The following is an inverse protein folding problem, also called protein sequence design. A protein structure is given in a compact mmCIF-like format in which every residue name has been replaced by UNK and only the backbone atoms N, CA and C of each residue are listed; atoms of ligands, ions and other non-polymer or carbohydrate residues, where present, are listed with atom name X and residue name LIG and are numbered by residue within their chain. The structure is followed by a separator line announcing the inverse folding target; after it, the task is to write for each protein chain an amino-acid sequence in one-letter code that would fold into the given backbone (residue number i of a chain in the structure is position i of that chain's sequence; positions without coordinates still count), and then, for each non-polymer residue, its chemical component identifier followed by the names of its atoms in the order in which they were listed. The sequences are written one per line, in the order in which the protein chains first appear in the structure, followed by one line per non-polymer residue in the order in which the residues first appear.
data_IF_331703976584
#
_entry.id   IF_331703976584
#
_cell.length_a   1.000
_cell.length_b   1.000
_cell.length_c   1.000
_cell.angle_alpha   90.00
_cell.angle_beta   90.00
_cell.angle_gamma   90.00
#
_symmetry.space_group_name_H-M   'P 1'
#
loop_
_entity.id
_entity.type
_entity.pdbx_description
1 polymer ?
#
# COMPACT_ATOMS: atom_id res chain seq x y z
N UNK A 1 39.16 -0.46 -7.11
CA UNK A 1 39.03 0.81 -7.58
C UNK A 1 38.91 1.99 -6.49
N UNK A 2 39.57 2.68 -6.03
CA UNK A 2 39.82 4.04 -5.02
C UNK A 2 39.62 5.07 -5.68
N UNK A 3 38.38 5.91 -4.93
CA UNK A 3 38.48 6.95 -5.71
C UNK A 3 37.98 8.28 -4.20
N UNK A 4 38.79 9.46 -4.58
CA UNK A 4 39.07 10.22 -3.34
C UNK A 4 38.07 11.37 -3.42
N UNK A 5 37.16 11.57 -2.77
CA UNK A 5 36.03 12.37 -2.94
C UNK A 5 36.14 13.36 -1.82
N UNK A 6 35.29 14.67 -1.99
CA UNK A 6 35.29 15.43 -0.94
C UNK A 6 33.60 15.42 -0.12
N UNK A 7 33.07 14.91 -0.29
CA UNK A 7 31.78 14.45 0.53
C UNK A 7 30.92 13.17 -0.27
N UNK A 8 30.55 11.84 0.22
CA UNK A 8 29.21 11.65 -0.12
C UNK A 8 27.92 11.64 0.40
N UNK A 9 26.74 11.87 -0.63
CA UNK A 9 25.86 11.46 -0.48
C UNK A 9 24.84 10.01 -0.84
N UNK A 10 24.63 9.42 0.25
CA UNK A 10 24.05 8.21 0.13
C UNK A 10 22.65 8.56 -0.09
N UNK A 11 21.53 7.93 -1.23
CA UNK A 11 20.85 8.22 -1.85
C UNK A 11 20.18 6.62 -1.54
N UNK A 12 20.33 5.90 -0.82
CA UNK A 12 20.52 4.63 -1.33
C UNK A 12 19.05 3.92 -0.60
N UNK A 13 17.83 4.59 -0.31
CA UNK A 13 16.34 4.68 0.29
C UNK A 13 16.33 4.38 1.75
N UNK A 14 15.04 3.87 1.75
CA UNK A 14 14.89 3.57 3.18
C UNK A 14 14.35 2.22 3.65
N UNK A 15 14.65 1.71 4.64
CA UNK A 15 13.32 -0.16 5.00
C UNK A 15 12.14 0.41 5.02
N UNK A 16 11.35 -0.23 4.30
CA UNK A 16 10.06 -0.10 4.13
C UNK A 16 9.47 -1.56 4.96
N UNK A 17 9.75 -2.07 6.07
CA UNK A 17 9.17 -2.66 6.57
C UNK A 17 7.78 -2.93 7.69
N UNK A 18 8.33 -0.97 8.15
CA UNK A 18 7.22 -0.75 8.83
C UNK A 18 7.62 -1.21 10.48
N UNK A 19 9.38 -2.21 10.69
CA UNK A 19 9.00 -2.62 12.13
C UNK A 19 9.63 -1.61 12.76
N UNK A 20 9.32 -1.81 14.16
CA UNK A 20 10.04 -0.41 14.57
C UNK A 20 10.97 -1.27 15.19
N UNK A 21 12.41 0.41 14.70
CA UNK A 21 13.64 0.00 15.15
C UNK A 21 13.91 -0.39 16.84
N UNK A 22 13.12 -0.18 17.97
CA UNK A 22 13.25 0.01 19.13
C UNK A 22 12.48 -1.07 19.60
N UNK A 23 12.71 -1.80 20.73
CA UNK A 23 11.80 -3.27 21.46
C UNK A 23 10.52 -2.21 22.05
N UNK A 24 9.10 -2.29 21.03
CA UNK A 24 7.74 -1.95 21.21
C UNK A 24 7.01 -3.47 22.14
N UNK A 25 7.33 -3.54 23.20
CA UNK A 25 6.93 -5.02 24.09
C UNK A 25 5.37 -4.61 24.68
N UNK A 26 4.39 -5.12 24.09
CA UNK A 26 3.16 -5.16 24.43
C UNK A 26 2.87 -5.90 25.28
N UNK A 27 1.32 -6.43 25.94
CA UNK A 27 1.02 -7.23 27.10
C UNK A 27 1.20 -8.89 26.54
N UNK A 28 1.82 -9.69 27.97
CA UNK A 28 2.49 -10.73 28.09
C UNK A 28 3.74 -10.76 27.44
N UNK A 29 4.34 -10.00 26.99
CA UNK A 29 5.88 -9.59 26.83
C UNK A 29 6.11 -9.81 25.13
N UNK A 30 4.94 -9.64 24.51
CA UNK A 30 4.80 -9.80 22.83
C UNK A 30 5.73 -8.46 22.34
N UNK A 31 6.44 -9.00 21.78
CA UNK A 31 7.52 -7.68 20.98
C UNK A 31 6.77 -7.68 19.45
N UNK A 32 6.50 -6.21 19.17
CA UNK A 32 5.82 -5.98 17.76
C UNK A 32 7.07 -5.72 16.75
N UNK A 33 8.07 -6.06 17.10
CA UNK A 33 9.33 -6.57 15.74
C UNK A 33 9.10 -7.88 15.81
N UNK A 34 8.64 -8.68 16.22
CA UNK A 34 8.29 -10.18 15.91
C UNK A 34 6.95 -10.44 15.62
N UNK A 35 5.73 -9.80 15.87
CA UNK A 35 4.89 -9.69 15.14
C UNK A 35 4.81 -9.71 14.11
N UNK A 36 5.56 -8.47 13.52
CA UNK A 36 5.28 -7.86 12.01
C UNK A 36 6.55 -8.07 10.98
N UNK A 37 7.10 -8.97 11.96
CA UNK A 37 7.90 -9.89 11.05
C UNK A 37 7.68 -10.41 9.99
N UNK A 38 6.44 -10.88 9.79
CA UNK A 38 5.74 -11.83 8.82
C UNK A 38 4.65 -10.86 8.05
N UNK A 39 3.39 -10.24 8.79
CA UNK A 39 2.63 -9.25 8.27
C UNK A 39 2.56 -8.26 9.40
N UNK A 40 1.68 -7.11 9.23
CA UNK A 40 1.59 -5.98 9.93
C UNK A 40 -0.16 -6.29 9.96
N UNK A 41 -0.72 -6.57 11.47
CA UNK A 41 -2.21 -6.65 11.94
C UNK A 41 -2.04 -5.44 12.27
N UNK A 42 -3.25 -4.52 12.18
CA UNK A 42 -3.69 -2.99 13.11
C UNK A 42 -5.31 -3.26 12.89
N UNK A 43 -5.58 -2.55 13.62
CA UNK A 43 -7.28 -3.02 14.31
C UNK A 43 -8.24 -1.99 13.39
N UNK A 44 -9.36 -3.10 12.97
CA UNK A 44 -10.98 -2.82 13.59
C UNK A 44 -11.07 -4.46 13.09
N UNK A 45 -10.08 -5.37 14.07
CA UNK A 45 -10.00 -6.60 13.57
C UNK A 45 -10.40 -7.78 14.13
N UNK A 46 -11.35 -7.64 15.23
CA UNK A 46 -12.24 -8.56 15.82
C UNK A 46 -12.88 -9.42 14.99
N UNK A 47 -13.33 -9.34 14.27
CA UNK A 47 -14.54 -10.03 13.39
C UNK A 47 -14.30 -9.76 11.92
N UNK A 48 -12.94 -8.88 11.52
CA UNK A 48 -12.91 -9.28 9.74
C UNK A 48 -11.30 -9.69 9.97
N UNK A 49 -11.63 -11.23 9.41
CA UNK A 49 -10.05 -11.59 8.75
C UNK A 49 -9.14 -10.98 8.30
N UNK A 50 -9.56 -10.46 6.53
CA UNK A 50 -8.82 -9.64 5.71
C UNK A 50 -10.05 -9.15 4.68
N UNK A 51 -9.26 -8.49 3.95
CA UNK A 51 -10.47 -6.98 3.32
C UNK A 51 -9.89 -6.69 1.96
N UNK A 52 -9.66 -7.78 0.70
CA UNK A 52 -9.04 -7.64 -0.47
C UNK A 52 -9.52 -6.84 -1.56
N UNK A 53 -8.84 -5.88 -2.02
CA UNK A 53 -9.85 -5.02 -2.73
C UNK A 53 -10.12 -5.91 -4.26
N UNK A 54 -11.34 -6.13 -4.85
CA UNK A 54 -11.65 -6.97 -5.88
C UNK A 54 -10.87 -7.47 -7.04
N UNK A 55 -10.11 -8.08 -7.75
CA UNK A 55 -9.38 -8.46 -8.95
C UNK A 55 -10.03 -7.29 -10.18
N UNK A 56 -11.14 -7.62 -10.18
CA UNK A 56 -12.19 -6.87 -11.63
C UNK A 56 -11.99 -5.24 -11.13
N UNK A 57 -12.09 -4.97 -9.77
CA UNK A 57 -12.03 -3.51 -9.98
C UNK A 57 -10.68 -2.89 -9.77
N UNK A 58 -9.59 -3.88 -9.66
CA UNK A 58 -8.21 -3.12 -9.79
C UNK A 58 -7.92 -3.63 -11.22
N UNK A 59 -8.41 -4.38 -11.76
CA UNK A 59 -8.18 -4.07 -13.29
C UNK A 59 -8.62 -3.03 -14.11
N UNK A 60 -10.00 -2.35 -13.41
CA UNK A 60 -10.78 -1.25 -14.01
C UNK A 60 -10.59 0.19 -13.53
N UNK A 61 -9.35 -0.05 -12.08
CA UNK A 61 -9.16 1.05 -11.84
C UNK A 61 -7.32 1.24 -12.83
N UNK A 62 -6.25 0.15 -12.96
CA UNK A 62 -5.58 0.23 -13.95
C UNK A 62 -5.66 0.28 -14.97
N UNK A 63 -6.77 0.30 -15.66
CA UNK A 63 -7.14 0.47 -17.36
C UNK A 63 -7.31 2.13 -17.37
N UNK A 64 -7.96 2.45 -16.59
CA UNK A 64 -8.45 3.95 -16.42
C UNK A 64 -6.96 4.80 -15.90
N UNK A 65 -6.29 4.20 -15.52
CA UNK A 65 -4.93 5.08 -14.97
C UNK A 65 -4.26 4.95 -16.17
N UNK A 66 -4.51 3.62 -16.81
CA UNK A 66 -3.29 3.42 -18.19
C UNK A 66 -4.16 4.81 -19.28
N UNK A 67 -5.25 4.61 -19.38
CA UNK A 67 -5.99 5.58 -20.60
C UNK A 67 -5.67 6.96 -20.16
N UNK A 68 -6.07 7.54 -19.22
CA UNK A 68 -5.68 8.91 -18.17
C UNK A 68 -4.20 9.28 -18.13
N UNK A 69 -2.77 8.37 -18.49
CA UNK A 69 -1.65 8.84 -18.45
C UNK A 69 -1.07 8.88 -20.03
N UNK A 70 -2.10 8.64 -20.84
CA UNK A 70 -1.81 9.03 -22.11
C UNK A 70 -2.08 10.27 -22.61
N UNK A 71 -3.12 11.52 -22.04
CA UNK A 71 -3.12 12.93 -21.82
C UNK A 71 -2.29 13.19 -21.23
N UNK A 72 -1.20 13.10 -20.36
CA UNK A 72 -0.06 13.85 -19.59
C UNK A 72 1.73 13.77 -20.08
N UNK A 73 2.42 14.37 -19.57
CA UNK A 73 3.66 14.24 -19.65
C UNK A 73 4.00 12.82 -19.15
N UNK A 74 3.72 11.97 -18.71
CA UNK A 74 3.80 11.00 -18.33
C UNK A 74 3.66 9.85 -19.67
N UNK A 75 3.23 10.46 -20.64
CA UNK A 75 3.14 9.35 -21.94
C UNK A 75 4.52 9.70 -22.69
N UNK A 76 5.17 10.82 -22.55
CA UNK A 76 6.86 11.21 -22.98
C UNK A 76 7.65 10.25 -22.89
N UNK A 77 8.42 10.47 -24.16
CA UNK A 77 9.96 9.41 -24.20
C UNK A 77 10.24 9.75 -23.27
N UNK A 78 10.77 10.82 -21.99
CA UNK A 78 11.61 11.01 -21.31
C UNK A 78 11.54 9.77 -19.93
N UNK A 79 12.85 9.41 -19.83
CA UNK A 79 12.99 8.14 -18.65
C UNK A 79 12.45 8.93 -17.05
N UNK A 80 12.08 7.54 -16.91
CA UNK A 80 11.59 8.37 -14.90
C UNK A 80 11.47 6.79 -14.06
N UNK A 81 11.55 6.58 -12.90
CA UNK A 81 11.65 5.71 -12.37
C UNK A 81 9.93 4.91 -11.45
N UNK A 82 9.19 6.38 -11.81
CA UNK A 82 7.34 6.12 -12.05
C UNK A 82 6.76 4.82 -13.22
N UNK A 83 7.61 5.30 -14.28
CA UNK A 83 7.22 4.07 -15.28
C UNK A 83 8.21 3.40 -15.46
N UNK A 84 7.91 1.95 -16.07
CA UNK A 84 8.43 1.16 -16.98
C UNK A 84 9.53 1.61 -18.14
N UNK A 85 10.72 2.20 -18.16
CA UNK A 85 11.36 2.10 -19.58
C UNK A 85 11.44 2.04 -20.68
N UNK A 86 11.42 0.66 -20.42
CA UNK A 86 10.95 -0.41 -22.06
C UNK A 86 9.65 0.02 -22.19
N UNK A 87 8.61 -0.53 -21.57
CA UNK A 87 7.28 -0.50 -21.88
C UNK A 87 6.52 0.82 -21.86
N UNK A 88 6.99 1.74 -21.20
CA UNK A 88 6.10 2.92 -21.01
C UNK A 88 4.97 3.11 -19.78
N UNK A 89 4.68 1.73 -19.19
CA UNK A 89 3.81 2.00 -18.37
C UNK A 89 4.20 2.35 -17.06
N UNK A 90 3.24 3.47 -16.31
CA UNK A 90 3.23 3.76 -15.44
C UNK A 90 2.72 3.03 -14.34
N UNK A 91 3.50 3.07 -13.22
CA UNK A 91 2.99 1.89 -12.17
C UNK A 91 2.33 2.49 -11.09
N UNK A 92 3.32 3.94 -10.55
CA UNK A 92 3.21 4.45 -9.05
C UNK A 92 2.99 5.85 -8.94
N UNK A 93 1.96 6.60 -9.94
CA UNK A 93 1.48 7.71 -9.78
C UNK A 93 0.11 7.61 -10.15
N UNK A 94 -0.91 8.57 -9.32
CA UNK A 94 -2.36 8.42 -8.84
C UNK A 94 -2.81 9.34 -10.37
N UNK A 95 -3.60 8.73 -10.86
CA UNK A 95 -4.20 9.77 -12.05
C UNK A 95 -5.19 10.55 -11.39
N UNK A 96 -4.76 11.82 -10.90
CA UNK A 96 -4.98 13.02 -10.79
C UNK A 96 -4.20 14.07 -9.73
N UNK A 97 -4.48 15.04 -9.10
CA UNK A 97 -3.97 15.88 -8.08
C UNK A 97 -3.63 15.19 -6.65
N UNK A 98 -3.07 15.85 -5.58
CA UNK A 98 -3.21 15.01 -4.64
C UNK A 98 -4.68 15.80 -3.87
N UNK A 99 -4.99 16.63 -4.19
CA UNK A 99 -6.22 16.65 -3.84
C UNK A 99 -8.01 15.94 -3.79
N UNK A 100 -7.52 15.50 -5.66
CA UNK A 100 -8.36 14.61 -5.80
C UNK A 100 -8.32 13.13 -5.39
N UNK A 101 -6.81 12.67 -5.13
CA UNK A 101 -6.75 11.21 -4.22
C UNK A 101 -7.53 11.48 -3.11
N UNK A 102 -7.03 13.05 -2.16
CA UNK A 102 -7.73 12.86 -1.03
C UNK A 102 -8.66 12.93 -0.71
N UNK A 103 -10.17 13.19 -1.75
CA UNK A 103 -11.48 13.48 -1.77
C UNK A 103 -11.76 11.63 -1.71
N UNK A 104 -11.02 11.27 -2.90
CA UNK A 104 -11.41 9.50 -3.17
C UNK A 104 -11.49 8.74 -1.90
N UNK A 105 -10.29 9.17 -1.11
CA UNK A 105 -10.05 8.36 -0.09
C UNK A 105 -10.56 8.69 1.08
N UNK A 106 -11.51 9.83 1.08
CA UNK A 106 -12.05 10.62 2.49
C UNK A 106 -13.60 9.32 2.63
N UNK A 107 -13.98 8.49 1.75
CA UNK A 107 -15.31 7.98 1.95
C UNK A 107 -14.80 6.65 1.29
N UNK A 108 -14.48 5.72 2.03
CA UNK A 108 -13.77 4.32 1.56
C UNK A 108 -15.15 3.48 0.76
N UNK A 109 -15.26 2.76 -0.57
CA UNK A 109 -15.94 2.70 -1.18
C UNK A 109 -16.01 0.70 -0.57
N UNK A 110 -16.43 0.50 0.87
CA UNK A 110 -16.99 -0.96 1.17
C UNK A 110 -16.73 -2.01 -0.16
N UNK A 111 -17.72 -1.53 -1.25
CA UNK A 111 -18.39 -2.43 -2.29
C UNK A 111 -17.34 -2.68 -3.19
N UNK A 112 -16.13 -1.90 -3.12
CA UNK A 112 -14.73 -2.33 -3.85
C UNK A 112 -13.99 -3.76 -3.18
N UNK A 113 -14.32 -4.09 -2.43
CA UNK A 113 -14.01 -5.16 -1.24
C UNK A 113 -14.39 -6.23 -1.26
N UNK A 114 -13.46 -7.26 -1.38
CA UNK A 114 -13.87 -8.61 -0.50
C UNK A 114 -13.89 -8.71 0.98
N UNK A 115 -14.46 -8.62 1.76
CA UNK A 115 -14.18 -8.41 3.36
C UNK A 115 -14.59 -10.03 3.69
N UNK A 116 -13.75 -10.38 4.01
CA UNK A 116 -13.53 -12.10 4.50
C UNK A 116 -13.79 -11.97 6.19
N UNK A 117 -14.70 -12.57 6.82
CA UNK A 117 -14.80 -12.47 8.56
C UNK A 117 -14.00 -13.74 9.10
N UNK A 118 -13.58 -13.64 9.93
CA UNK A 118 -13.02 -14.44 10.76
C UNK A 118 -14.25 -16.20 11.50
N UNK A 119 -15.43 -15.63 11.57
CA UNK A 119 -15.99 -16.69 12.50
C UNK A 119 -17.38 -16.68 10.74
N UNK A 120 -18.05 -17.66 11.01
CA UNK A 120 -19.49 -18.12 10.21
C UNK A 120 -20.25 -17.20 10.63
N UNK A 121 -20.98 -16.73 12.32
CA UNK A 121 -21.48 -15.79 12.93
C UNK A 121 -20.32 -14.57 12.51
N UNK A 122 -20.64 -13.79 11.74
CA UNK A 122 -20.05 -11.84 11.67
C UNK A 122 -20.76 -11.25 12.76
N UNK A 123 -21.46 -12.26 13.99
CA UNK A 123 -22.09 -11.25 14.89
C UNK A 123 -21.44 -11.65 16.34
N UNK A 124 -20.54 -12.87 16.51
CA UNK A 124 -20.00 -12.78 17.10
C UNK A 124 -19.14 -11.93 18.20
N UNK A 125 -18.36 -11.01 17.73
CA UNK A 125 -17.74 -9.99 18.48
C UNK A 125 -18.58 -9.58 19.49
N UNK A 126 -20.12 -9.82 19.01
CA UNK A 126 -21.42 -9.17 20.00
C UNK A 126 -21.32 -10.08 21.16
N UNK A 127 -20.42 -11.53 21.14
CA UNK A 127 -20.73 -12.39 22.46
C UNK A 127 -22.25 -13.29 22.14
N UNK A 128 -22.73 -14.80 23.04
CA UNK A 128 -23.36 -15.11 22.66
C UNK A 128 -23.82 -16.15 21.14
N UNK A 129 -22.53 -16.25 20.52
CA UNK A 129 -22.61 -17.04 19.26
C UNK A 129 -23.15 -16.49 18.05
#
# INVERSE_FOLDING_TARGET
LERTVDTIVCATGFDNSYRPNFPLVGRNGVDLRETWAVNTESYLGLAVRCWVPRQDVTDQFNEHVQEWAKHTVWADSCRSWYKNNETGRLNAIWPGSSLHYQQVIEQPRYDDFEIRYSDKNIWSHLGMG
#
